data_IF_569771551986
#
_entry.id   IF_569771551986
#
_cell.length_a   1.000
_cell.length_b   1.000
_cell.length_c   1.000
_cell.angle_alpha   90.00
_cell.angle_beta   90.00
_cell.angle_gamma   90.00
#
_symmetry.space_group_name_H-M   'P 1'
#
loop_
_entity.id
_entity.type
_entity.pdbx_description
1 polymer ?
#
# COMPACT_ATOMS: atom_id res chain seq x y z
N UNK A 1 18.05 8.12 -26.03
CA UNK A 1 18.30 6.66 -25.53
C UNK A 1 19.04 6.89 -23.91
N UNK A 2 18.10 6.58 -22.94
CA UNK A 2 18.62 7.30 -21.76
C UNK A 2 19.97 5.54 -21.36
N UNK A 3 21.19 6.25 -20.74
CA UNK A 3 22.22 4.83 -20.43
C UNK A 3 22.63 4.93 -19.25
N UNK A 4 23.14 3.97 -18.62
CA UNK A 4 23.46 3.94 -17.33
C UNK A 4 25.47 4.95 -18.02
N UNK A 5 25.76 5.63 -17.08
CA UNK A 5 27.07 6.39 -17.00
C UNK A 5 26.85 7.48 -17.72
N UNK A 6 25.46 8.03 -18.26
CA UNK A 6 25.22 9.35 -19.18
C UNK A 6 24.75 10.17 -17.90
N UNK A 7 25.87 11.72 -17.91
CA UNK A 7 25.47 12.72 -17.60
C UNK A 7 24.13 13.64 -18.05
N UNK A 8 23.28 13.72 -16.71
CA UNK A 8 22.14 14.40 -17.43
C UNK A 8 22.32 15.77 -16.29
N UNK A 9 21.50 17.10 -17.02
CA UNK A 9 20.74 17.78 -16.34
C UNK A 9 19.57 18.13 -15.90
N UNK A 10 19.13 17.92 -14.68
CA UNK A 10 17.94 17.86 -14.14
C UNK A 10 17.57 19.37 -13.72
N UNK A 11 16.34 19.67 -13.48
CA UNK A 11 15.41 20.68 -12.96
C UNK A 11 14.24 19.50 -11.88
N UNK A 12 14.34 19.90 -10.87
CA UNK A 12 13.16 19.31 -9.96
C UNK A 12 12.36 20.34 -8.78
N UNK A 13 11.36 20.65 -9.67
CA UNK A 13 10.20 21.40 -8.48
C UNK A 13 10.03 20.95 -7.17
N UNK A 14 10.47 21.12 -6.11
CA UNK A 14 10.17 20.79 -5.04
C UNK A 14 8.69 21.34 -4.44
N UNK A 15 8.25 20.65 -2.93
CA UNK A 15 7.53 21.46 -2.52
C UNK A 15 7.27 22.39 -2.18
N UNK A 16 5.82 23.89 -2.31
CA UNK A 16 5.72 25.13 -1.81
C UNK A 16 6.57 26.07 -2.60
N UNK A 17 6.78 25.43 -4.22
CA UNK A 17 7.00 26.43 -5.19
C UNK A 17 8.56 26.82 -5.26
N UNK A 18 9.68 25.92 -4.52
CA UNK A 18 11.30 25.70 -4.37
C UNK A 18 11.13 25.09 -5.95
N UNK A 19 12.87 25.26 -6.08
CA UNK A 19 13.17 24.84 -7.07
C UNK A 19 14.58 24.46 -7.17
N UNK A 20 14.99 23.17 -7.66
CA UNK A 20 16.51 22.93 -7.52
C UNK A 20 16.85 22.28 -8.75
N UNK A 21 17.85 23.29 -9.57
CA UNK A 21 18.41 22.55 -11.04
C UNK A 21 19.75 21.96 -10.54
N UNK A 22 20.52 21.20 -11.54
CA UNK A 22 22.07 20.27 -11.20
C UNK A 22 21.94 19.36 -12.15
N UNK A 23 23.19 18.54 -12.08
CA UNK A 23 24.05 17.38 -12.56
C UNK A 23 23.61 16.54 -11.78
N UNK A 24 23.69 15.56 -12.82
CA UNK A 24 23.05 14.04 -12.08
C UNK A 24 24.56 13.03 -13.53
N UNK A 25 24.49 11.87 -13.23
CA UNK A 25 24.90 10.60 -13.43
C UNK A 25 23.95 9.68 -12.69
N UNK A 26 23.31 8.96 -14.31
CA UNK A 26 22.47 7.50 -13.94
C UNK A 26 23.08 6.53 -13.90
N UNK A 27 22.80 5.58 -12.64
CA UNK A 27 23.26 4.46 -12.05
C UNK A 27 22.73 3.74 -12.87
N UNK A 28 21.42 3.16 -13.01
CA UNK A 28 20.16 2.35 -13.60
C UNK A 28 19.43 3.01 -14.29
N UNK A 29 18.97 1.84 -15.26
CA UNK A 29 17.71 2.20 -16.23
C UNK A 29 16.91 1.29 -16.20
N UNK A 30 15.87 1.09 -16.09
CA UNK A 30 14.93 0.15 -16.38
C UNK A 30 13.55 0.65 -17.10
N UNK A 31 13.87 -0.68 -17.96
CA UNK A 31 12.31 -0.04 -18.94
C UNK A 31 11.63 -1.18 -18.77
N UNK A 32 10.03 -0.75 -18.16
CA UNK A 32 9.03 -1.47 -18.31
C UNK A 32 8.26 -1.19 -19.69
N UNK A 33 7.21 -1.69 -20.26
CA UNK A 33 6.08 -1.68 -21.51
C UNK A 33 5.85 -0.71 -21.71
N UNK A 34 5.48 0.11 -19.97
CA UNK A 34 4.74 1.47 -20.15
C UNK A 34 5.45 2.74 -19.66
N UNK A 35 6.91 3.19 -19.48
CA UNK A 35 7.45 3.81 -18.46
C UNK A 35 9.21 2.81 -18.58
N UNK A 36 9.54 4.70 -18.34
CA UNK A 36 11.92 4.04 -18.79
C UNK A 36 11.65 4.74 -17.00
N UNK A 37 12.23 4.00 -16.24
CA UNK A 37 12.81 4.55 -15.00
C UNK A 37 14.28 4.19 -14.45
N UNK A 38 15.00 5.50 -14.22
CA UNK A 38 16.00 5.29 -13.98
C UNK A 38 16.35 5.79 -12.35
N UNK A 39 17.62 5.46 -12.41
CA UNK A 39 18.03 6.10 -10.94
C UNK A 39 19.29 7.14 -10.86
N UNK A 40 19.41 8.10 -10.97
CA UNK A 40 20.42 9.15 -11.04
C UNK A 40 20.85 9.92 -9.18
N UNK A 41 22.10 9.31 -9.47
CA UNK A 41 23.28 9.95 -8.36
C UNK A 41 23.29 11.61 -8.92
N UNK A 42 22.83 12.28 -7.45
CA UNK A 42 23.54 14.16 -8.11
C UNK A 42 24.75 14.38 -7.63
N UNK A 43 25.47 14.91 -8.71
CA UNK A 43 26.93 15.92 -8.72
C UNK A 43 26.78 17.03 -8.48
N UNK A 44 27.84 17.26 -7.32
CA UNK A 44 28.27 18.49 -6.56
C UNK A 44 26.70 19.53 -6.21
N UNK A 45 25.88 18.70 -5.70
CA UNK A 45 24.77 19.92 -4.94
C UNK A 45 25.12 20.56 -4.16
N UNK A 46 24.90 21.77 -4.20
CA UNK A 46 25.31 22.52 -3.24
C UNK A 46 24.93 22.41 -1.49
N UNK A 47 25.74 22.67 -0.67
CA UNK A 47 25.41 22.49 1.02
C UNK A 47 23.95 22.94 1.03
N UNK A 48 23.22 24.11 0.70
CA UNK A 48 21.69 24.54 1.41
C UNK A 48 20.97 23.45 0.03
N UNK A 49 20.93 23.26 -1.01
CA UNK A 49 20.16 21.96 -1.53
C UNK A 49 20.34 21.01 -0.99
N UNK A 50 21.72 20.31 -0.63
CA UNK A 50 21.44 18.77 0.51
C UNK A 50 20.99 19.15 1.90
N UNK A 51 20.65 20.46 2.04
CA UNK A 51 19.50 20.51 3.70
C UNK A 51 18.29 20.04 3.03
N UNK A 52 17.83 21.19 1.86
CA UNK A 52 16.32 21.20 1.21
C UNK A 52 16.00 19.83 1.01
N UNK A 53 16.74 18.98 0.30
CA UNK A 53 16.92 17.37 -0.02
C UNK A 53 16.37 16.81 0.87
N UNK A 54 17.45 16.67 1.99
CA UNK A 54 17.45 16.55 3.19
C UNK A 54 15.91 16.23 4.45
N UNK A 55 15.80 17.79 3.81
CA UNK A 55 14.16 18.12 4.59
C UNK A 55 13.07 17.36 4.02
N UNK A 56 13.26 17.16 3.05
CA UNK A 56 12.02 16.59 1.91
C UNK A 56 12.15 14.55 1.49
N UNK A 57 13.36 14.70 1.90
CA UNK A 57 13.35 12.90 1.91
C UNK A 57 13.89 12.73 3.39
N UNK A 58 13.67 13.42 4.74
CA UNK A 58 13.39 12.80 5.77
C UNK A 58 12.42 11.77 5.85
N UNK A 59 13.01 10.34 6.11
CA UNK A 59 11.47 9.79 6.73
C UNK A 59 10.25 10.09 7.71
N UNK A 60 10.69 11.05 8.46
CA UNK A 60 9.08 11.42 9.25
C UNK A 60 7.70 12.09 8.54
N UNK A 61 7.93 11.99 6.93
CA UNK A 61 7.00 12.51 6.31
C UNK A 61 6.31 11.20 5.48
N UNK A 62 6.82 9.82 5.48
CA UNK A 62 6.38 8.68 4.85
C UNK A 62 5.36 8.50 6.23
N UNK A 63 4.23 8.44 5.71
CA UNK A 63 3.08 8.61 5.86
C UNK A 63 3.42 6.83 6.43
N UNK A 64 4.14 6.32 7.64
CA UNK A 64 4.03 4.88 8.13
C UNK A 64 2.80 4.67 8.85
N UNK A 65 1.98 5.22 9.47
CA UNK A 65 0.66 4.81 9.76
C UNK A 65 -0.32 4.21 8.60
N UNK A 66 0.05 4.50 7.53
CA UNK A 66 -0.85 4.00 6.08
C UNK A 66 -0.39 3.08 5.84
N UNK A 67 1.21 2.88 5.71
CA UNK A 67 1.42 1.46 5.06
C UNK A 67 1.57 0.64 6.55
N UNK A 68 1.59 0.53 7.28
CA UNK A 68 1.15 -0.38 8.41
C UNK A 68 -0.15 -0.95 7.87
N UNK A 69 -1.29 0.40 7.91
CA UNK A 69 -2.11 -0.34 8.03
C UNK A 69 -3.21 -1.12 6.58
N UNK A 70 -2.37 -0.24 5.48
CA UNK A 70 -1.94 -1.55 4.20
C UNK A 70 -1.91 -3.08 4.31
N UNK A 71 -0.50 -3.09 5.52
CA UNK A 71 0.65 -4.11 5.41
C UNK A 71 -0.37 -5.48 6.46
N UNK A 72 -1.33 -4.57 7.23
CA UNK A 72 -2.27 -5.30 8.44
C UNK A 72 -3.31 -5.91 7.14
N UNK A 73 -3.88 -4.87 6.60
CA UNK A 73 -5.40 -5.78 5.79
C UNK A 73 -4.40 -6.27 4.86
N UNK A 74 -3.52 -6.27 4.13
CA UNK A 74 -2.81 -7.44 3.31
C UNK A 74 -2.25 -8.63 3.94
N UNK A 75 -2.20 -8.83 5.31
CA UNK A 75 -2.25 -9.72 6.00
C UNK A 75 -3.23 -10.92 7.15
N UNK A 76 -4.11 -9.76 6.86
CA UNK A 76 -5.66 -10.22 7.56
C UNK A 76 -6.28 -11.11 6.31
N UNK A 77 -6.35 -10.25 4.85
CA UNK A 77 -6.82 -10.24 3.52
C UNK A 77 -5.83 -12.04 3.61
N UNK A 78 -4.46 -11.88 3.62
CA UNK A 78 -3.92 -13.27 3.09
C UNK A 78 -4.34 -14.54 3.73
N UNK A 79 -4.43 -14.43 5.61
CA UNK A 79 -5.43 -14.97 6.71
C UNK A 79 -6.31 -15.55 6.68
N UNK A 80 -6.99 -14.91 6.05
CA UNK A 80 -8.72 -15.28 5.61
C UNK A 80 -8.35 -15.99 4.51
N UNK A 81 -7.98 -15.95 3.96
CA UNK A 81 -7.74 -16.58 2.08
C UNK A 81 -7.48 -17.86 2.54
N UNK A 82 -6.19 -17.98 3.41
CA UNK A 82 -5.67 -19.27 3.93
C UNK A 82 -6.45 -19.92 5.09
N UNK A 83 -7.36 -19.25 5.45
CA UNK A 83 -8.70 -20.08 6.71
C UNK A 83 -9.53 -21.04 5.76
N UNK A 84 -9.85 -19.67 4.87
CA UNK A 84 -10.78 -20.25 3.88
C UNK A 84 -10.58 -21.29 3.63
N UNK A 85 -9.41 -21.36 2.39
CA UNK A 85 -8.67 -22.60 2.09
C UNK A 85 -8.85 -24.10 2.93
N UNK A 86 -8.06 -23.64 3.94
CA UNK A 86 -7.87 -24.68 4.87
C UNK A 86 -9.72 -25.33 5.40
N UNK A 87 -10.77 -24.28 5.45
CA UNK A 87 -11.84 -24.94 5.30
C UNK A 87 -12.52 -25.56 4.35
N UNK A 88 -12.14 -25.13 3.12
CA UNK A 88 -12.72 -25.84 2.07
C UNK A 88 -11.78 -27.12 2.01
N UNK A 89 -11.11 -27.08 2.34
CA UNK A 89 -10.24 -28.37 2.07
C UNK A 89 -10.11 -29.83 2.97
N UNK A 90 -9.86 -29.24 4.22
CA UNK A 90 -10.10 -30.11 5.04
C UNK A 90 -11.50 -30.89 5.55
N UNK A 91 -12.00 -31.99 5.77
CA UNK A 91 -12.93 -32.12 5.65
C UNK A 91 -13.46 -32.09 7.72
N UNK A 92 -12.75 -31.91 8.17
CA UNK A 92 -12.81 -31.51 9.79
C UNK A 92 -13.57 -30.27 10.05
N UNK A 93 -12.90 -29.39 9.37
CA UNK A 93 -13.69 -28.00 9.08
C UNK A 93 -14.57 -27.81 8.38
N UNK A 94 -15.17 -28.72 7.15
CA UNK A 94 -16.23 -28.87 6.51
C UNK A 94 -17.42 -28.95 7.61
N UNK A 95 -17.10 -30.12 8.15
CA UNK A 95 -18.23 -30.78 9.23
C UNK A 95 -18.39 -29.70 10.23
N UNK A 96 -17.46 -29.16 10.81
CA UNK A 96 -17.66 -28.14 12.06
C UNK A 96 -18.59 -26.92 11.03
N UNK A 97 -18.31 -26.51 9.59
CA UNK A 97 -19.04 -25.09 9.34
C UNK A 97 -20.55 -25.68 9.11
N UNK A 98 -20.55 -26.81 8.71
CA UNK A 98 -22.10 -27.52 8.06
C UNK A 98 -22.97 -27.72 9.22
N UNK A 99 -22.25 -27.92 10.74
CA UNK A 99 -22.98 -28.02 12.12
C UNK A 99 -23.25 -26.80 12.38
N UNK A 100 -22.89 -25.76 12.49
CA UNK A 100 -22.52 -24.09 12.93
C UNK A 100 -23.63 -23.57 12.21
N UNK A 101 -23.65 -23.68 10.27
CA UNK A 101 -24.39 -22.88 9.46
C UNK A 101 -25.91 -22.66 10.01
N UNK A 102 -26.25 -23.80 10.77
CA UNK A 102 -28.09 -23.26 11.02
C UNK A 102 -28.03 -22.57 12.44
N UNK A 103 -26.80 -22.74 13.17
CA UNK A 103 -26.63 -21.61 14.47
C UNK A 103 -26.93 -20.20 14.24
N UNK A 104 -26.03 -20.56 13.19
CA UNK A 104 -25.77 -18.81 12.71
C UNK A 104 -26.25 -18.27 11.76
N UNK A 105 -27.34 -18.84 11.22
CA UNK A 105 -28.35 -18.47 10.50
C UNK A 105 -30.10 -18.43 11.41
N UNK A 106 -29.78 -18.56 12.18
CA UNK A 106 -30.96 -18.90 13.19
C UNK A 106 -30.72 -17.70 13.97
N UNK A 107 -29.35 -17.35 14.46
CA UNK A 107 -28.93 -16.36 15.14
C UNK A 107 -29.63 -14.73 14.14
N UNK A 108 -28.87 -14.99 12.26
CA UNK A 108 -29.08 -13.88 11.95
C UNK A 108 -30.76 -13.74 11.69
N UNK A 109 -31.22 -14.97 11.44
CA UNK A 109 -33.10 -14.61 11.71
C UNK A 109 -33.60 -14.01 12.67
N UNK A 110 -32.87 -14.58 13.97
CA UNK A 110 -33.71 -13.87 15.03
C UNK A 110 -33.18 -12.21 15.14
N UNK A 111 -31.43 -11.86 14.76
CA UNK A 111 -31.85 -10.62 14.87
C UNK A 111 -32.09 -9.71 13.80
N UNK A 112 -32.88 -10.28 12.94
CA UNK A 112 -33.46 -9.37 12.01
C UNK A 112 -34.72 -9.29 12.62
N UNK A 113 -35.38 -10.58 12.62
CA UNK A 113 -36.69 -10.28 13.29
C UNK A 113 -37.00 -9.52 14.73
N UNK A 114 -36.38 -9.45 15.30
CA UNK A 114 -36.10 -8.43 16.79
C UNK A 114 -35.68 -6.68 15.80
N UNK A 115 -35.10 -6.81 15.08
CA UNK A 115 -35.10 -5.73 14.62
C UNK A 115 -36.42 -5.17 13.79
N UNK A 116 -37.01 -6.36 13.16
CA UNK A 116 -38.13 -5.49 12.73
C UNK A 116 -39.54 -5.19 13.62
N UNK A 117 -39.57 -6.37 14.74
CA UNK A 117 -40.65 -5.84 15.58
C UNK A 117 -40.53 -4.84 16.27
N UNK A 118 -38.94 -4.31 16.70
CA UNK A 118 -39.00 -3.14 17.25
C UNK A 118 -38.97 -1.88 16.74
N UNK A 119 -39.07 -1.89 14.76
CA UNK A 119 -39.08 -0.94 13.84
C UNK A 119 -40.63 -0.06 14.05
N UNK A 120 -40.30 1.35 14.73
CA UNK A 120 -41.36 1.62 15.08
C UNK A 120 -42.71 1.94 14.28
N UNK A 121 -43.86 1.32 14.23
CA UNK A 121 -44.79 1.74 12.93
C UNK A 121 -45.48 2.91 13.01
N UNK A 122 -44.65 3.45 11.72
CA UNK A 122 -45.22 4.78 11.44
C UNK A 122 -46.82 4.47 10.38
#
# INVERSE_FOLDING_TARGET
MLRKGQFLRFHLQLTEGQSMGGRGRVVWVERTDLALWAGVEFIGLSWSDRRRLRRITRPSEVAWSRIFDKAIKAALFLTATLLIWGAVTSYVWRALLWNMAPKVLATLALGWALREIIRPRR
#
